data_IF_375146560926
#
_entry.id   IF_375146560926
#
_cell.length_a   1.000
_cell.length_b   1.000
_cell.length_c   1.000
_cell.angle_alpha   90.00
_cell.angle_beta   90.00
_cell.angle_gamma   90.00
#
_symmetry.space_group_name_H-M   'P 1'
#
loop_
_entity.id
_entity.type
_entity.pdbx_description
1 polymer ?
#
# COMPACT_ATOMS: atom_id res chain seq x y z
N UNK A 1 5.39 -19.51 2.30
CA UNK A 1 5.53 -18.78 3.54
C UNK A 1 6.94 -18.56 3.25
N UNK A 2 7.45 -17.01 2.98
CA UNK A 2 8.75 -16.55 2.65
C UNK A 2 9.28 -16.15 3.67
N UNK A 3 9.44 -16.91 4.74
CA UNK A 3 10.54 -16.74 6.15
C UNK A 3 11.72 -16.25 5.55
N UNK A 4 11.66 -14.81 5.13
CA UNK A 4 13.20 -14.60 4.58
C UNK A 4 14.21 -15.18 5.24
N UNK A 5 15.35 -15.72 5.44
CA UNK A 5 16.08 -16.33 5.94
C UNK A 5 16.48 -15.36 7.03
N UNK A 6 16.95 -16.13 8.34
CA UNK A 6 17.05 -15.40 9.28
C UNK A 6 18.91 -14.88 9.34
N UNK A 7 19.19 -13.89 9.25
CA UNK A 7 20.44 -13.40 8.98
C UNK A 7 22.11 -13.67 10.38
N UNK A 8 22.28 -15.10 9.92
CA UNK A 8 22.65 -15.90 10.73
C UNK A 8 23.81 -15.44 10.73
N UNK A 9 24.46 -14.30 9.80
CA UNK A 9 25.95 -14.10 9.67
C UNK A 9 26.28 -12.38 10.65
N UNK A 10 24.53 -12.21 11.02
CA UNK A 10 24.87 -10.72 11.89
C UNK A 10 24.57 -11.39 13.24
N UNK A 11 24.99 -11.49 14.44
CA UNK A 11 24.73 -11.74 15.86
C UNK A 11 23.56 -10.86 16.20
N UNK A 12 23.77 -9.53 16.06
CA UNK A 12 22.74 -8.66 16.00
C UNK A 12 21.73 -8.56 15.71
N UNK A 13 21.30 -8.58 14.50
CA UNK A 13 19.83 -8.83 13.69
C UNK A 13 19.78 -10.44 14.26
N UNK A 14 20.09 -11.21 14.04
CA UNK A 14 19.98 -12.59 14.12
C UNK A 14 18.65 -12.70 15.51
N UNK A 15 19.82 -11.86 16.91
CA UNK A 15 19.21 -12.19 18.28
C UNK A 15 17.69 -11.31 18.22
N UNK A 16 17.79 -10.13 17.44
CA UNK A 16 16.46 -9.43 16.85
C UNK A 16 15.42 -10.12 16.41
N UNK A 17 15.56 -10.67 15.66
CA UNK A 17 14.83 -11.73 14.85
C UNK A 17 14.37 -12.94 15.57
N UNK A 18 15.46 -13.49 16.74
CA UNK A 18 14.66 -14.32 18.12
C UNK A 18 13.80 -13.60 18.83
N UNK A 19 13.81 -12.86 19.07
CA UNK A 19 13.27 -11.98 20.31
C UNK A 19 11.87 -11.35 19.43
N UNK A 20 12.14 -10.79 18.43
CA UNK A 20 10.52 -10.47 17.95
C UNK A 20 9.44 -12.04 17.91
N UNK A 21 10.23 -13.04 17.84
CA UNK A 21 9.53 -14.50 17.75
C UNK A 21 9.05 -14.58 19.06
N UNK A 22 9.69 -15.05 19.95
CA UNK A 22 9.67 -15.33 21.08
C UNK A 22 9.01 -14.41 21.94
N UNK A 23 8.97 -13.10 21.78
CA UNK A 23 8.39 -12.23 22.49
C UNK A 23 8.18 -11.90 24.00
N UNK A 24 9.29 -11.97 24.65
CA UNK A 24 9.03 -12.41 25.72
C UNK A 24 10.39 -11.31 26.38
N UNK A 25 10.66 -10.82 27.49
CA UNK A 25 10.96 -9.80 28.36
C UNK A 25 12.63 -10.65 28.67
N UNK A 26 12.29 -11.74 29.13
CA UNK A 26 13.63 -12.45 29.66
C UNK A 26 13.65 -13.55 29.37
N UNK A 27 14.57 -14.55 29.18
CA UNK A 27 14.80 -15.49 28.88
C UNK A 27 16.15 -16.79 29.38
N UNK A 28 15.26 -18.37 30.44
CA UNK A 28 16.46 -18.56 30.78
C UNK A 28 17.61 -19.17 29.34
N UNK A 29 18.63 -19.22 29.72
CA UNK A 29 19.79 -20.11 28.53
C UNK A 29 19.03 -21.22 27.79
N UNK A 30 19.10 -21.76 28.84
CA UNK A 30 18.07 -23.08 28.45
C UNK A 30 17.31 -23.32 27.50
N UNK A 31 16.02 -22.37 28.11
CA UNK A 31 15.08 -22.25 27.00
C UNK A 31 15.28 -21.56 25.68
N UNK A 32 16.28 -20.56 25.83
CA UNK A 32 16.76 -19.40 24.60
C UNK A 32 17.56 -20.98 23.65
N UNK A 33 18.52 -22.16 23.90
CA UNK A 33 18.69 -23.14 23.68
C UNK A 33 17.53 -24.02 22.80
N UNK A 34 16.66 -24.10 23.69
CA UNK A 34 15.72 -24.94 23.57
C UNK A 34 15.16 -24.26 22.32
N UNK A 35 15.19 -23.26 22.00
CA UNK A 35 13.67 -22.05 21.10
C UNK A 35 14.79 -22.17 19.85
N UNK A 36 15.76 -21.85 19.86
CA UNK A 36 17.01 -21.77 18.65
C UNK A 36 16.62 -23.52 18.12
N UNK A 37 17.14 -24.29 18.71
CA UNK A 37 17.41 -25.47 18.37
C UNK A 37 16.58 -26.84 18.09
N UNK A 38 15.28 -26.51 18.89
CA UNK A 38 13.46 -27.22 18.32
C UNK A 38 12.43 -26.60 18.83
N UNK A 39 12.53 -25.47 18.91
CA UNK A 39 11.00 -24.90 18.51
C UNK A 39 11.16 -24.57 16.89
N UNK A 40 12.33 -23.76 16.52
CA UNK A 40 12.28 -22.72 15.21
C UNK A 40 13.38 -23.06 14.60
N UNK A 41 14.44 -24.42 14.84
CA UNK A 41 14.85 -25.08 13.64
C UNK A 41 16.02 -24.60 13.02
N UNK A 42 16.49 -23.49 13.92
CA UNK A 42 17.76 -22.35 13.31
C UNK A 42 18.59 -22.45 13.23
N UNK A 43 19.22 -23.18 14.06
CA UNK A 43 20.54 -23.84 14.48
C UNK A 43 20.87 -25.33 15.24
N UNK A 44 21.45 -25.76 15.23
CA UNK A 44 21.92 -27.36 15.71
C UNK A 44 22.07 -26.46 17.43
N UNK A 45 22.03 -27.84 18.48
CA UNK A 45 22.67 -27.28 19.58
C UNK A 45 24.00 -26.48 19.80
N UNK A 46 24.96 -27.35 19.40
CA UNK A 46 26.05 -26.96 19.73
C UNK A 46 26.26 -25.44 18.92
N UNK A 47 25.94 -25.31 17.92
CA UNK A 47 25.91 -23.52 17.03
C UNK A 47 25.30 -22.54 17.94
N UNK A 48 23.98 -23.12 18.71
CA UNK A 48 23.27 -22.18 19.24
C UNK A 48 23.63 -22.00 20.62
N UNK A 49 24.45 -22.70 21.00
CA UNK A 49 25.33 -22.63 22.61
C UNK A 49 26.56 -21.50 22.21
N UNK A 50 27.46 -21.70 20.85
CA UNK A 50 28.37 -20.86 20.84
C UNK A 50 27.63 -19.74 20.47
N UNK A 51 26.76 -19.14 19.07
CA UNK A 51 25.79 -17.99 19.21
C UNK A 51 25.42 -17.42 21.15
N UNK A 52 24.69 -17.89 21.54
CA UNK A 52 24.30 -17.84 23.13
C UNK A 52 25.40 -16.79 24.15
N UNK A 53 26.12 -17.89 23.92
CA UNK A 53 27.69 -17.33 24.51
C UNK A 53 28.48 -15.84 23.84
N UNK A 54 28.52 -15.90 22.58
CA UNK A 54 29.28 -14.66 21.63
C UNK A 54 28.04 -13.65 21.97
N UNK A 55 26.80 -13.82 21.99
CA UNK A 55 25.66 -12.77 22.29
C UNK A 55 26.00 -12.10 23.33
N UNK A 56 26.68 -13.33 24.82
CA UNK A 56 26.56 -12.43 26.45
C UNK A 56 28.14 -11.65 26.45
N UNK A 57 29.05 -12.25 25.50
CA UNK A 57 30.50 -11.58 25.74
C UNK A 57 30.34 -10.49 24.76
N UNK A 58 29.53 -10.58 23.91
CA UNK A 58 29.56 -9.08 23.15
C UNK A 58 28.37 -7.67 23.87
N UNK A 59 28.09 -8.32 25.24
CA UNK A 59 26.95 -7.46 25.60
C UNK A 59 26.06 -7.04 24.79
N UNK A 60 25.57 -8.16 23.84
CA UNK A 60 24.28 -7.81 23.02
C UNK A 60 22.65 -8.75 24.14
N UNK A 61 23.34 -9.29 25.03
CA UNK A 61 22.66 -10.29 26.28
C UNK A 61 22.87 -9.97 27.33
N UNK A 62 22.18 -9.40 28.57
CA UNK A 62 22.51 -9.07 29.57
C UNK A 62 21.87 -10.77 30.56
N UNK A 63 22.72 -11.06 31.55
CA UNK A 63 22.16 -11.85 32.31
C UNK A 63 21.86 -10.85 33.58
N UNK A 64 20.49 -11.13 33.65
CA UNK A 64 19.44 -10.78 35.12
C UNK A 64 19.40 -11.40 36.32
N UNK A 65 19.34 -10.78 37.62
CA UNK A 65 19.51 -11.31 38.84
C UNK A 65 18.87 -12.27 39.40
N UNK A 66 17.95 -13.20 38.65
CA UNK A 66 17.73 -14.58 38.00
C UNK A 66 18.50 -15.48 37.17
N UNK A 67 19.30 -15.22 37.29
CA UNK A 67 20.40 -15.83 35.76
C UNK A 67 19.55 -16.41 34.34
N UNK A 68 18.22 -14.91 34.06
CA UNK A 68 17.62 -15.12 32.99
C UNK A 68 18.48 -13.92 31.92
N UNK A 69 18.21 -14.44 30.61
CA UNK A 69 18.93 -13.39 29.58
C UNK A 69 17.78 -12.65 29.55
N UNK A 70 18.28 -11.23 29.20
CA UNK A 70 16.99 -10.16 28.60
C UNK A 70 18.36 -9.62 27.38
N UNK A 71 17.52 -8.93 26.35
CA UNK A 71 18.08 -8.34 25.30
C UNK A 71 18.97 -6.60 26.29
N UNK A 72 20.08 -6.51 25.89
CA UNK A 72 20.99 -5.40 26.06
C UNK A 72 19.45 -3.95 26.10
N UNK A 73 19.79 -2.78 26.50
CA UNK A 73 18.97 -1.38 25.99
C UNK A 73 18.95 -1.46 24.73
N UNK A 74 20.28 -1.28 24.30
CA UNK A 74 20.46 -0.56 23.22
C UNK A 74 19.10 -1.54 21.99
N UNK A 75 19.67 -2.90 22.06
CA UNK A 75 18.77 -3.93 21.40
C UNK A 75 17.25 -3.69 21.41
N UNK A 76 16.84 -3.30 22.43
CA UNK A 76 15.44 -3.44 23.52
C UNK A 76 14.88 -1.84 22.51
N UNK A 77 15.33 -0.53 22.47
CA UNK A 77 14.80 0.19 22.02
C UNK A 77 14.38 -0.55 20.37
N UNK A 78 15.82 -1.00 19.65
CA UNK A 78 15.59 -1.25 18.59
C UNK A 78 14.31 -1.80 18.07
N UNK A 79 14.83 -2.91 18.71
CA UNK A 79 13.27 -3.84 18.73
C UNK A 79 12.19 -3.24 18.88
N UNK A 80 11.75 -2.31 19.92
CA UNK A 80 10.44 -1.63 20.20
C UNK A 80 10.19 -0.54 19.01
N UNK A 81 11.43 0.13 18.28
CA UNK A 81 11.05 1.37 17.20
C UNK A 81 10.60 0.18 15.82
N UNK A 82 11.13 -0.89 15.66
CA UNK A 82 10.94 -2.30 14.37
C UNK A 82 9.59 -2.29 14.86
N UNK A 83 8.96 -3.16 15.59
CA UNK A 83 7.85 -3.36 16.17
C UNK A 83 6.94 -2.07 15.64
N UNK A 84 7.13 -0.80 16.19
CA UNK A 84 6.35 0.44 16.36
C UNK A 84 5.98 1.04 14.97
N UNK A 85 7.26 0.85 13.92
CA UNK A 85 7.43 1.05 12.48
C UNK A 85 6.21 -0.32 11.92
N UNK A 86 7.00 -1.36 12.26
CA UNK A 86 5.71 -2.33 11.65
C UNK A 86 4.30 -2.38 11.97
N UNK A 87 4.02 -2.14 12.80
CA UNK A 87 2.31 -1.96 13.42
C UNK A 87 1.76 -0.73 12.96
N UNK A 88 2.30 0.05 12.68
CA UNK A 88 2.21 1.33 11.52
C UNK A 88 1.68 1.09 10.08
N UNK A 89 2.73 0.33 9.67
CA UNK A 89 3.03 -0.28 8.39
C UNK A 89 1.32 -1.47 8.22
N UNK A 90 1.35 -2.02 8.94
CA UNK A 90 0.11 -2.89 9.13
C UNK A 90 -1.36 -2.41 9.18
N UNK A 91 -1.21 -1.39 10.26
CA UNK A 91 -2.36 -0.43 9.96
C UNK A 91 -2.73 0.26 8.98
N UNK A 92 -1.74 0.98 8.44
CA UNK A 92 -1.68 1.24 6.97
C UNK A 92 -2.40 0.17 5.82
N UNK A 93 -1.80 -0.91 5.68
CA UNK A 93 -2.28 -1.62 4.62
C UNK A 93 -3.81 -2.08 5.39
N UNK A 94 -4.46 -2.72 6.41
CA UNK A 94 -5.46 -2.49 7.14
C UNK A 94 -6.49 -2.07 6.56
N UNK A 95 -6.09 -0.24 6.70
CA UNK A 95 -7.11 0.71 6.32
C UNK A 95 -6.92 0.77 5.12
N UNK A 96 -6.60 0.68 4.25
CA UNK A 96 -6.20 0.60 2.54
C UNK A 96 -7.43 -0.91 2.12
N UNK A 97 -6.98 -1.78 2.81
CA UNK A 97 -8.00 -3.32 2.37
C UNK A 97 -9.58 -2.41 2.74
N UNK A 98 -9.53 -1.87 4.17
CA UNK A 98 -11.21 -1.84 4.62
C UNK A 98 -11.75 -0.71 3.51
N UNK A 99 -10.78 0.28 2.86
CA UNK A 99 -11.95 1.90 2.12
C UNK A 99 -11.61 0.56 0.70
N UNK A 100 -10.49 -0.39 0.35
CA UNK A 100 -11.15 -1.11 -1.03
C UNK A 100 -12.64 -2.18 -0.92
N UNK A 101 -12.66 -2.54 0.40
CA UNK A 101 -13.92 -3.72 0.64
C UNK A 101 -15.35 -2.41 0.81
N UNK A 102 -15.01 -1.19 1.30
CA UNK A 102 -16.21 -0.52 1.27
C UNK A 102 -16.47 -0.51 -0.09
N UNK A 103 -15.46 0.30 -0.90
CA UNK A 103 -15.73 0.85 -2.24
C UNK A 103 -16.04 -0.29 -3.03
N UNK A 104 -15.44 -1.23 -3.00
CA UNK A 104 -16.30 -2.43 -3.29
C UNK A 104 -17.85 -2.58 -3.43
N UNK A 105 -18.07 -2.92 -1.63
CA UNK A 105 -19.62 -2.84 -1.34
C UNK A 105 -20.36 -2.10 -1.68
N UNK A 106 -20.02 -0.63 -1.76
CA UNK A 106 -20.55 0.76 -2.38
C UNK A 106 -21.16 -0.06 -3.87
N UNK A 107 -19.94 -0.23 -4.67
CA UNK A 107 -19.76 -0.20 -6.23
C UNK A 107 -20.86 -1.71 -6.15
N UNK A 108 -21.04 -2.78 -5.90
CA UNK A 108 -21.49 -3.88 -5.24
C UNK A 108 -23.20 -3.48 -5.27
N UNK A 109 -24.02 -3.36 -3.77
CA UNK A 109 -24.90 -2.93 -3.70
C UNK A 109 -25.39 -2.13 -4.11
N UNK A 110 -24.97 -0.69 -5.22
CA UNK A 110 -25.41 0.16 -6.35
C UNK A 110 -25.09 -0.83 -7.47
N UNK A 111 -25.79 -1.70 -7.61
CA UNK A 111 -26.38 -2.77 -9.04
C UNK A 111 -27.05 -2.17 -9.30
N UNK A 112 -27.68 -1.01 -8.89
CA UNK A 112 -29.10 -0.31 -9.92
C UNK A 112 -28.40 0.90 -10.49
N UNK A 113 -27.17 1.54 -10.52
CA UNK A 113 -26.91 2.76 -10.44
C UNK A 113 -26.15 2.26 -12.08
N UNK A 114 -25.95 3.64 -13.12
CA UNK A 114 -25.81 3.24 -14.37
C UNK A 114 -24.14 4.04 -14.30
N UNK A 115 -23.64 4.58 -13.22
CA UNK A 115 -22.40 4.97 -13.14
C UNK A 115 -21.42 3.98 -12.78
N UNK A 116 -22.03 2.63 -12.14
CA UNK A 116 -20.87 1.58 -12.00
C UNK A 116 -20.56 0.99 -13.35
N UNK A 117 -21.70 0.97 -13.85
CA UNK A 117 -21.80 0.13 -15.19
C UNK A 117 -20.53 0.82 -16.17
N UNK A 118 -20.54 2.12 -16.42
CA UNK A 118 -20.11 3.42 -17.56
C UNK A 118 -18.40 3.45 -16.89
N UNK A 119 -18.30 3.23 -15.43
CA UNK A 119 -17.21 3.32 -15.06
C UNK A 119 -16.51 1.83 -15.37
N UNK A 120 -16.75 1.14 -14.98
CA UNK A 120 -16.64 -0.70 -15.72
C UNK A 120 -16.28 -1.14 -16.92
N UNK A 121 -16.63 -0.14 -18.27
CA UNK A 121 -16.29 -0.55 -19.43
C UNK A 121 -15.20 0.65 -19.59
N UNK A 122 -14.47 1.63 -18.77
CA UNK A 122 -13.38 2.42 -18.90
C UNK A 122 -12.33 1.82 -18.34
N UNK A 123 -12.53 0.97 -17.50
CA UNK A 123 -11.69 0.68 -16.07
C UNK A 123 -11.42 -0.86 -16.00
N UNK A 124 -10.34 -1.93 -16.15
CA UNK A 124 -9.71 -2.99 -15.94
C UNK A 124 -9.85 -3.45 -14.10
N UNK A 125 -9.76 -4.66 -13.98
CA UNK A 125 -10.69 -4.90 -12.74
C UNK A 125 -9.03 -4.36 -11.89
N UNK A 126 -8.02 -4.60 -12.34
CA UNK A 126 -6.71 -4.37 -11.45
C UNK A 126 -6.74 -3.01 -11.33
N UNK A 127 -6.66 -2.29 -12.45
CA UNK A 127 -6.66 -0.13 -12.31
C UNK A 127 -7.89 0.01 -11.17
N UNK A 128 -9.12 -0.67 -10.96
CA UNK A 128 -10.00 -0.29 -10.04
C UNK A 128 -9.12 -0.24 -8.69
N UNK A 129 -8.72 -1.36 -8.19
CA UNK A 129 -7.79 -1.79 -7.00
C UNK A 129 -6.85 -1.07 -6.98
N UNK A 130 -5.62 -0.64 -7.76
CA UNK A 130 -4.98 0.23 -7.88
C UNK A 130 -5.58 1.86 -7.57
N UNK A 131 -6.64 2.18 -8.24
CA UNK A 131 -6.87 3.32 -8.07
C UNK A 131 -7.05 3.64 -6.46
N UNK A 132 -8.19 2.55 -5.59
CA UNK A 132 -8.34 3.31 -4.41
C UNK A 132 -6.74 3.62 -3.19
N UNK A 133 -5.52 2.73 -3.66
CA UNK A 133 -4.38 3.09 -3.06
C UNK A 133 -4.24 4.78 -3.33
N UNK A 134 -4.80 5.30 -4.12
CA UNK A 134 -4.17 6.82 -4.43
C UNK A 134 -5.33 7.32 -3.38
N UNK A 135 -4.52 8.61 -3.01
CA UNK A 135 -5.06 9.06 -2.00
C UNK A 135 -6.13 10.53 -2.53
N UNK A 136 -6.89 10.92 -1.49
CA UNK A 136 -7.48 12.20 -2.42
C UNK A 136 -7.40 12.96 -2.04
N UNK A 137 -6.27 13.57 -0.99
CA UNK A 137 -5.18 14.68 -1.02
C UNK A 137 -4.43 14.68 -1.93
N UNK A 138 -3.87 13.93 -2.61
CA UNK A 138 -3.08 14.09 -4.40
C UNK A 138 -4.06 15.03 -5.27
N UNK A 139 -5.43 15.03 -4.92
CA UNK A 139 -5.50 16.18 -6.08
C UNK A 139 -6.51 17.11 -5.68
N UNK A 140 -5.79 18.39 -6.84
CA UNK A 140 -6.39 19.31 -7.00
C UNK A 140 -6.64 19.71 -7.86
N UNK A 141 -8.39 20.35 -7.96
CA UNK A 141 -8.85 20.67 -8.49
C UNK A 141 -8.88 22.12 -8.97
N UNK A 142 -8.12 22.40 -9.98
CA UNK A 142 -7.98 23.65 -10.71
C UNK A 142 -9.49 24.68 -11.71
N UNK A 143 -10.16 23.76 -12.10
CA UNK A 143 -11.32 24.53 -12.69
C UNK A 143 -12.56 22.99 -13.07
N UNK A 144 -13.46 23.63 -12.58
CA UNK A 144 -14.94 22.22 -12.61
C UNK A 144 -16.13 23.50 -12.93
N UNK A 145 -16.09 23.25 -14.16
CA UNK A 145 -17.47 24.23 -15.01
C UNK A 145 -18.19 22.99 -15.65
N UNK A 146 -19.19 22.50 -15.48
CA UNK A 146 -19.76 21.86 -16.33
C UNK A 146 -20.53 22.10 -17.24
N UNK A 147 -20.99 23.69 -17.21
CA UNK A 147 -21.79 24.46 -18.01
C UNK A 147 -21.25 24.90 -19.35
N UNK A 148 -19.74 24.80 -19.04
CA UNK A 148 -18.69 25.15 -20.21
C UNK A 148 -17.88 23.88 -20.89
N UNK A 149 -18.19 22.48 -19.72
CA UNK A 149 -17.86 21.02 -20.13
C UNK A 149 -16.45 21.28 -19.71
N UNK A 150 -15.72 21.73 -19.07
CA UNK A 150 -14.54 21.74 -18.73
C UNK A 150 -13.85 21.29 -17.30
N UNK A 151 -13.22 20.34 -17.47
CA UNK A 151 -12.65 20.15 -16.24
C UNK A 151 -11.18 20.04 -15.88
N UNK A 152 -10.55 20.67 -15.00
CA UNK A 152 -8.57 20.83 -15.00
C UNK A 152 -8.70 20.43 -13.48
N UNK A 153 -7.68 19.13 -13.24
CA UNK A 153 -6.94 19.23 -12.08
C UNK A 153 -5.33 18.62 -12.06
N UNK A 154 -4.95 18.40 -11.34
CA UNK A 154 -3.67 17.75 -11.43
C UNK A 154 -3.67 16.54 -10.31
N UNK A 155 -2.32 15.85 -10.30
CA UNK A 155 -2.60 14.44 -9.33
C UNK A 155 -1.28 14.43 -8.86
N UNK A 156 -0.90 14.59 -7.65
CA UNK A 156 0.41 14.12 -7.35
C UNK A 156 0.88 12.52 -7.72
N UNK A 157 2.25 12.24 -7.76
CA UNK A 157 2.71 11.33 -8.50
C UNK A 157 3.96 10.65 -8.13
N UNK A 158 4.44 10.00 -8.91
CA UNK A 158 5.96 9.05 -9.63
C UNK A 158 6.75 10.29 -9.58
N UNK A 159 6.43 11.10 -10.55
CA UNK A 159 7.36 12.58 -10.90
C UNK A 159 7.31 13.71 -9.72
N UNK A 160 8.40 14.61 -10.18
CA UNK A 160 8.57 15.85 -8.99
C UNK A 160 7.48 16.31 -9.54
N UNK A 161 7.07 16.66 -10.98
CA UNK A 161 5.55 17.80 -11.18
C UNK A 161 4.27 16.93 -11.05
N UNK A 162 3.47 17.22 -10.64
CA UNK A 162 2.20 16.69 -10.35
C UNK A 162 1.89 16.01 -12.12
N UNK A 163 0.49 15.17 -12.25
CA UNK A 163 0.03 15.15 -13.79
C UNK A 163 -1.24 16.07 -13.75
N UNK A 164 -1.16 16.23 -15.00
CA UNK A 164 -1.98 16.96 -15.39
C UNK A 164 -3.54 16.43 -15.88
N UNK A 165 -4.93 16.42 -15.37
CA UNK A 165 -5.78 15.90 -16.14
C UNK A 165 -6.63 17.14 -16.62
N UNK A 166 -6.86 16.74 -17.90
CA UNK A 166 -8.06 17.67 -19.00
C UNK A 166 -9.29 16.95 -19.29
N UNK A 167 -10.31 17.22 -18.87
CA UNK A 167 -11.61 17.08 -19.91
C UNK A 167 -12.05 18.61 -20.23
N UNK A 168 -12.41 17.81 -21.45
CA UNK A 168 -13.12 18.54 -22.57
C UNK A 168 -14.15 17.93 -23.04
N UNK A 169 -15.56 18.53 -21.99
CA UNK A 169 -16.49 17.27 -22.87
C UNK A 169 -17.54 17.93 -24.24
N UNK A 170 -17.19 19.01 -24.99
CA UNK A 170 -17.60 19.85 -25.86
C UNK A 170 -16.61 19.06 -26.90
N UNK A 171 -15.83 19.28 -26.31
CA UNK A 171 -14.30 18.93 -27.31
C UNK A 171 -14.36 16.85 -27.73
N UNK A 172 -14.59 16.57 -26.81
CA UNK A 172 -14.35 14.97 -26.57
C UNK A 172 -13.22 14.46 -26.32
N UNK A 173 -12.50 15.61 -25.21
CA UNK A 173 -10.65 15.10 -24.94
C UNK A 173 -10.91 14.64 -23.54
N UNK A 174 -10.01 13.78 -23.35
CA UNK A 174 -9.09 13.45 -21.92
C UNK A 174 -7.73 13.40 -22.19
N UNK A 175 -6.78 14.59 -21.56
CA UNK A 175 -5.80 14.67 -21.17
C UNK A 175 -5.35 14.40 -19.79
N UNK A 176 -4.22 13.31 -20.32
CA UNK A 176 -3.46 12.94 -18.77
C UNK A 176 -1.87 12.38 -19.44
N UNK A 177 -1.12 12.79 -18.83
CA UNK A 177 0.40 12.67 -18.46
C UNK A 177 1.39 11.68 -17.78
N UNK A 178 0.38 11.11 -17.14
CA UNK A 178 0.94 10.20 -16.35
C UNK A 178 1.30 8.55 -17.50
N UNK A 179 2.33 8.18 -16.78
CA UNK A 179 3.22 6.98 -17.69
C UNK A 179 2.18 5.91 -18.19
N UNK A 180 1.45 5.21 -16.95
CA UNK A 180 0.66 4.26 -17.64
C UNK A 180 -0.27 4.72 -18.95
N UNK A 181 -0.76 5.78 -18.56
CA UNK A 181 -2.01 6.69 -19.36
C UNK A 181 -1.44 6.99 -20.92
N UNK A 182 0.00 7.29 -21.26
CA UNK A 182 0.75 7.79 -22.21
C UNK A 182 1.18 6.51 -22.95
N UNK A 183 1.41 5.10 -22.38
CA UNK A 183 2.63 4.25 -22.92
C UNK A 183 1.09 2.98 -23.31
N UNK A 184 -0.24 3.19 -22.38
CA UNK A 184 -0.95 2.24 -22.58
C UNK A 184 -2.51 3.04 -22.90
N UNK A 185 -2.78 3.06 -21.81
CA UNK A 185 -3.98 3.54 -21.71
C UNK A 185 -5.18 5.04 -22.30
N UNK A 186 -3.98 5.63 -23.15
CA UNK A 186 -4.63 6.51 -24.35
C UNK A 186 -5.10 5.70 -25.22
N UNK A 187 -4.39 5.10 -25.28
CA UNK A 187 -4.17 4.04 -26.71
C UNK A 187 -5.53 2.82 -27.08
N UNK A 188 -5.68 2.71 -25.76
CA UNK A 188 -6.65 1.70 -25.52
C UNK A 188 -7.93 2.43 -24.94
N UNK A 189 -8.12 3.72 -24.96
CA UNK A 189 -9.25 4.67 -24.67
C UNK A 189 -9.95 3.88 -23.39
N UNK A 190 -9.25 3.63 -22.34
CA UNK A 190 -8.65 3.18 -20.94
C UNK A 190 -8.65 4.48 -19.74
N UNK A 191 -9.09 4.07 -18.69
CA UNK A 191 -8.42 4.97 -17.65
C UNK A 191 -6.95 4.29 -17.10
N UNK A 192 -6.46 5.15 -16.26
CA UNK A 192 -5.20 4.80 -15.42
C UNK A 192 -5.95 4.50 -14.10
N UNK A 193 -5.01 4.38 -12.88
CA UNK A 193 -5.25 4.54 -11.66
C UNK A 193 -5.87 6.18 -10.91
N UNK A 194 -4.80 7.18 -11.92
CA UNK A 194 -5.40 8.54 -11.18
C UNK A 194 -6.75 8.92 -11.80
N UNK A 195 -7.58 8.93 -13.27
CA UNK A 195 -8.23 8.99 -13.65
C UNK A 195 -9.76 8.22 -12.97
N UNK A 196 -9.55 7.07 -12.38
CA UNK A 196 -10.23 6.22 -11.97
C UNK A 196 -10.54 6.75 -10.86
N UNK A 197 -9.57 6.87 -9.87
CA UNK A 197 -9.96 7.94 -8.88
C UNK A 197 -10.35 9.36 -8.78
N UNK A 198 -9.80 9.95 -9.84
CA UNK A 198 -10.60 11.21 -10.28
C UNK A 198 -12.27 11.54 -10.20
N UNK A 199 -12.36 10.45 -11.10
CA UNK A 199 -13.93 10.10 -10.95
C UNK A 199 -14.88 9.38 -9.81
N UNK A 200 -14.08 8.56 -9.18
CA UNK A 200 -14.54 8.21 -8.11
C UNK A 200 -15.07 9.57 -7.09
N UNK A 201 -13.89 10.61 -7.22
CA UNK A 201 -14.28 11.83 -6.35
C UNK A 201 -14.72 12.76 -6.61
N UNK A 202 -14.89 12.72 -8.47
CA UNK A 202 -16.26 13.84 -8.77
C UNK A 202 -17.68 13.35 -8.39
N UNK A 203 -18.00 12.05 -8.22
CA UNK A 203 -18.86 11.54 -8.15
C UNK A 203 -19.16 11.90 -6.88
N UNK A 204 -18.27 11.82 -5.64
CA UNK A 204 -18.91 12.29 -4.58
C UNK A 204 -19.04 13.17 -4.06
N UNK A 205 -18.94 14.28 -4.70
CA UNK A 205 -19.02 15.83 -5.12
C UNK A 205 -19.88 16.30 -5.74
N UNK A 206 -20.05 15.52 -7.00
CA UNK A 206 -21.16 15.94 -8.36
C UNK A 206 -21.31 14.94 -8.69
N UNK A 207 -22.26 14.10 -8.39
CA UNK A 207 -22.58 12.53 -8.74
C UNK A 207 -23.51 12.58 -10.01
N UNK A 208 -24.41 13.67 -10.20
CA UNK A 208 -25.38 13.46 -11.81
C UNK A 208 -24.67 14.04 -12.94
N UNK A 209 -23.69 14.84 -12.74
CA UNK A 209 -22.45 15.24 -13.88
C UNK A 209 -21.61 14.21 -14.21
N UNK A 210 -21.43 13.82 -13.20
CA UNK A 210 -20.16 12.95 -12.91
C UNK A 210 -20.93 11.45 -13.72
N UNK A 211 -22.41 10.92 -13.64
CA UNK A 211 -22.88 10.16 -14.54
C UNK A 211 -22.90 10.56 -15.74
N UNK A 212 -23.22 11.62 -15.97
CA UNK A 212 -23.70 11.92 -17.46
C UNK A 212 -22.09 11.73 -18.37
N UNK A 213 -21.13 12.29 -17.45
CA UNK A 213 -19.70 12.48 -18.40
C UNK A 213 -19.47 11.17 -18.85
N UNK A 214 -19.36 10.22 -17.78
CA UNK A 214 -19.14 9.06 -17.97
C UNK A 214 -20.38 8.36 -18.81
N UNK A 215 -21.39 8.54 -18.79
CA UNK A 215 -22.08 7.58 -20.02
C UNK A 215 -21.93 8.38 -21.19
N UNK A 216 -21.78 9.71 -21.67
CA UNK A 216 -21.41 10.54 -23.02
C UNK A 216 -20.40 9.62 -23.28
N UNK A 217 -19.21 9.07 -22.58
CA UNK A 217 -17.72 8.65 -22.62
C UNK A 217 -18.08 7.21 -23.04
N UNK A 218 -18.62 6.12 -21.93
CA UNK A 218 -18.86 5.20 -22.39
C UNK A 218 -19.78 4.57 -23.93
N UNK A 219 -20.55 5.56 -23.81
CA UNK A 219 -21.57 5.13 -25.45
C UNK A 219 -20.68 6.01 -26.43
N UNK A 220 -20.25 6.62 -26.27
CA UNK A 220 -18.92 7.22 -27.69
C UNK A 220 -17.49 6.95 -28.07
N UNK A 221 -17.50 5.94 -27.07
CA UNK A 221 -16.03 5.94 -26.63
C UNK A 221 -15.23 6.06 -28.04
N UNK A 222 -15.34 5.84 -29.33
CA UNK A 222 -14.90 6.15 -30.53
C UNK A 222 -14.60 7.44 -30.75
N UNK A 223 -15.63 8.26 -30.56
CA UNK A 223 -15.49 10.03 -30.85
C UNK A 223 -14.71 10.49 -29.61
N UNK A 224 -14.14 10.29 -28.78
CA UNK A 224 -13.44 10.64 -27.78
C UNK A 224 -11.92 10.23 -28.09
N UNK A 225 -11.05 11.35 -28.13
CA UNK A 225 -9.56 11.66 -27.87
C UNK A 225 -8.89 11.61 -26.92
N UNK A 226 -8.21 10.44 -26.54
CA UNK A 226 -7.10 10.11 -25.26
C UNK A 226 -6.05 10.49 -25.76
N UNK A 227 -5.68 11.87 -24.81
CA UNK A 227 -4.48 12.81 -25.21
C UNK A 227 -3.23 12.78 -24.33
N UNK A 228 -2.19 11.79 -24.55
CA UNK A 228 -1.11 11.60 -23.75
C UNK A 228 -0.02 13.34 -23.40
#
# INVERSE_FOLDING_TARGET
MNLADPPINNPELFLLYLWKIIDLPTLSSNNLLFKISYDLFLLPPDKAIEFINSCIENKLLVVTDKSDLALSNSLKIKLNEWQKRRKNEIQQNINSIKKIHQLKTTIEKEKSTNFSSYLKSLVEKETLNRAVRVTSEAFEIKELDFNKGIIKATVSGSKEDPYIIEIDINNKHIKHDCHDFEVRRSKNKQFCKHLTKFFLLLRDSHMASTEQILKTLSENLEKWNFIS
#
